data_IF_242245139683
#
_entry.id   IF_242245139683
#
_cell.length_a   1.000
_cell.length_b   1.000
_cell.length_c   1.000
_cell.angle_alpha   90.00
_cell.angle_beta   90.00
_cell.angle_gamma   90.00
#
_symmetry.space_group_name_H-M   'P 1'
#
loop_
_entity.id
_entity.type
_entity.pdbx_description
1 polymer ?
#
# COMPACT_ATOMS: atom_id res chain seq x y z
N UNK A 1 13.56 -15.84 -29.35
CA UNK A 1 12.58 -14.49 -28.84
C UNK A 1 13.15 -14.61 -27.79
N UNK A 2 13.74 -13.17 -27.01
CA UNK A 2 14.01 -12.24 -25.74
C UNK A 2 12.99 -12.68 -24.57
N UNK A 3 12.99 -13.70 -23.96
CA UNK A 3 12.02 -13.68 -22.94
C UNK A 3 12.20 -12.95 -21.54
N UNK A 4 13.80 -12.54 -21.39
CA UNK A 4 13.71 -11.18 -20.61
C UNK A 4 13.18 -10.34 -20.71
N UNK A 5 12.80 -9.44 -19.96
CA UNK A 5 12.49 -7.96 -20.30
C UNK A 5 13.18 -6.79 -19.55
N UNK A 6 13.00 -5.70 -19.96
CA UNK A 6 13.53 -4.52 -19.03
C UNK A 6 11.86 -4.05 -18.48
N UNK A 7 12.19 -3.83 -17.28
CA UNK A 7 11.24 -3.12 -16.33
C UNK A 7 12.16 -2.33 -15.62
N UNK A 8 10.73 -0.89 -15.83
CA UNK A 8 11.05 0.14 -15.75
C UNK A 8 10.13 0.63 -14.41
N UNK A 9 10.95 1.26 -13.18
CA UNK A 9 10.19 1.28 -11.90
C UNK A 9 10.04 2.86 -11.68
N UNK A 10 8.94 3.43 -11.30
CA UNK A 10 8.55 4.92 -11.44
C UNK A 10 8.89 5.03 -9.79
N UNK A 11 10.03 5.23 -9.01
CA UNK A 11 10.77 5.68 -7.40
C UNK A 11 11.37 4.50 -7.28
N UNK A 12 12.55 4.88 -6.43
CA UNK A 12 13.70 4.12 -5.91
C UNK A 12 14.01 3.65 -4.67
N UNK A 13 12.68 4.09 -3.81
CA UNK A 13 12.60 3.12 -2.49
C UNK A 13 12.45 2.25 -2.09
N UNK A 14 12.21 1.74 -0.93
CA UNK A 14 12.11 -0.29 -0.25
C UNK A 14 11.17 -0.42 -1.12
N UNK A 15 10.28 -0.44 -1.47
CA UNK A 15 9.47 -0.76 -2.63
C UNK A 15 10.00 -1.25 -4.04
N UNK A 16 10.55 -0.28 -4.25
CA UNK A 16 11.15 -0.13 -5.69
C UNK A 16 12.28 -1.20 -5.64
N UNK A 17 13.26 -0.94 -4.82
CA UNK A 17 13.97 -1.85 -4.48
C UNK A 17 13.55 -3.76 -3.96
N UNK A 18 12.79 -3.67 -3.87
CA UNK A 18 12.16 -4.78 -3.46
C UNK A 18 11.50 -5.34 -4.85
N UNK A 19 11.35 -5.14 -5.06
CA UNK A 19 10.29 -5.33 -6.65
C UNK A 19 11.30 -5.05 -7.72
N UNK A 20 12.64 -4.51 -7.40
CA UNK A 20 14.03 -4.78 -8.43
C UNK A 20 14.52 -6.20 -7.98
N UNK A 21 14.51 -6.74 -6.92
CA UNK A 21 14.93 -7.85 -6.63
C UNK A 21 14.26 -8.90 -7.17
N UNK A 22 12.80 -9.43 -6.98
CA UNK A 22 12.22 -10.19 -7.55
C UNK A 22 12.15 -10.02 -8.81
N UNK A 23 12.20 -8.93 -9.98
CA UNK A 23 12.61 -9.18 -11.11
C UNK A 23 13.34 -9.73 -11.89
N UNK A 24 14.58 -8.89 -10.94
CA UNK A 24 16.31 -9.59 -11.09
C UNK A 24 16.58 -11.18 -11.50
N UNK A 25 15.70 -11.86 -9.79
CA UNK A 25 15.72 -13.34 -9.95
C UNK A 25 15.07 -13.99 -10.69
N UNK A 26 13.68 -12.76 -11.17
CA UNK A 26 13.42 -13.86 -12.67
C UNK A 26 13.95 -13.60 -14.09
N UNK A 27 15.33 -12.84 -13.72
CA UNK A 27 16.01 -12.74 -15.24
C UNK A 27 15.89 -11.34 -15.58
N UNK A 28 15.13 -10.43 -15.63
CA UNK A 28 14.42 -9.37 -16.15
C UNK A 28 15.58 -8.44 -15.80
N UNK A 29 16.05 -7.22 -16.38
CA UNK A 29 16.79 -5.95 -15.85
C UNK A 29 15.39 -4.74 -15.48
N UNK A 30 16.59 -4.22 -14.70
CA UNK A 30 15.64 -3.09 -14.01
C UNK A 30 16.07 -1.95 -14.33
N UNK A 31 15.39 -0.33 -14.73
CA UNK A 31 15.31 0.57 -14.70
C UNK A 31 14.86 1.22 -13.37
N UNK A 32 15.43 1.65 -12.33
CA UNK A 32 14.57 3.19 -11.82
C UNK A 32 14.73 4.65 -12.13
N UNK A 33 13.92 5.40 -12.15
CA UNK A 33 13.62 6.67 -12.10
C UNK A 33 13.58 7.30 -10.94
N UNK A 34 14.18 8.29 -10.18
CA UNK A 34 14.66 8.46 -8.91
C UNK A 34 14.82 9.93 -8.34
N UNK A 35 14.42 10.94 -7.93
CA UNK A 35 15.31 12.16 -7.67
C UNK A 35 16.74 12.09 -7.13
N UNK A 36 16.97 10.51 -6.22
CA UNK A 36 17.98 10.53 -5.58
C UNK A 36 18.89 9.20 -6.19
N UNK A 37 20.10 10.02 -6.48
CA UNK A 37 20.50 9.12 -7.47
C UNK A 37 20.98 7.53 -6.21
N UNK A 38 21.24 7.78 -4.83
CA UNK A 38 21.58 6.59 -4.28
C UNK A 38 20.33 6.35 -3.25
N UNK A 39 19.10 6.17 -3.95
CA UNK A 39 17.97 5.87 -3.22
C UNK A 39 18.49 4.17 -3.33
N UNK A 40 17.63 3.63 -2.55
CA UNK A 40 17.44 1.68 -2.08
C UNK A 40 17.88 1.08 -3.50
N UNK A 41 16.49 1.25 -4.38
CA UNK A 41 16.88 0.68 -5.18
C UNK A 41 18.18 0.65 -6.27
N UNK A 42 18.86 2.18 -5.97
CA UNK A 42 20.28 2.05 -6.92
C UNK A 42 21.41 0.93 -6.69
N UNK A 43 21.18 -0.16 -5.32
CA UNK A 43 22.05 -0.92 -4.96
C UNK A 43 21.96 -1.90 -6.20
N UNK A 44 20.29 -2.42 -6.58
CA UNK A 44 19.89 -3.18 -7.71
C UNK A 44 19.39 -2.81 -8.91
N UNK A 45 19.73 -1.52 -9.46
CA UNK A 45 19.13 -1.29 -10.56
C UNK A 45 20.29 -0.34 -11.17
N UNK A 46 20.05 0.47 -12.32
CA UNK A 46 20.26 1.89 -12.97
C UNK A 46 19.45 2.42 -12.70
N UNK A 47 19.73 3.70 -12.74
CA UNK A 47 18.95 4.74 -11.79
C UNK A 47 18.81 5.86 -12.78
N UNK A 48 17.52 6.12 -13.52
CA UNK A 48 17.96 8.12 -14.05
C UNK A 48 17.18 8.74 -13.11
N UNK A 49 18.05 9.60 -12.62
CA UNK A 49 18.05 10.52 -11.75
C UNK A 49 17.37 12.10 -11.92
N UNK A 50 15.44 12.04 -11.19
CA UNK A 50 15.37 12.87 -12.28
C UNK A 50 13.69 13.34 -11.37
N UNK A 51 12.94 13.88 -11.11
CA UNK A 51 11.89 13.65 -10.36
C UNK A 51 10.33 13.55 -11.17
N UNK A 52 9.88 13.47 -9.84
CA UNK A 52 8.68 11.95 -10.86
C UNK A 52 7.90 13.07 -11.48
N UNK A 53 7.87 13.58 -12.11
CA UNK A 53 7.00 14.87 -13.02
C UNK A 53 7.71 15.42 -13.69
N UNK A 54 9.46 14.78 -14.23
CA UNK A 54 9.88 15.15 -15.62
C UNK A 54 9.35 14.09 -16.66
N UNK A 55 8.56 14.91 -17.52
CA UNK A 55 7.81 14.10 -18.97
C UNK A 55 9.21 13.82 -19.78
N UNK A 56 10.11 14.22 -19.72
CA UNK A 56 11.37 14.16 -20.29
C UNK A 56 12.23 13.10 -19.83
N UNK A 57 12.36 12.67 -18.54
CA UNK A 57 13.04 11.56 -17.92
C UNK A 57 12.25 10.39 -17.89
N UNK A 58 10.60 10.56 -17.79
CA UNK A 58 9.40 9.63 -17.89
C UNK A 58 9.51 8.80 -19.26
N UNK A 59 10.00 9.96 -20.36
CA UNK A 59 9.88 9.54 -21.82
C UNK A 59 10.99 8.58 -21.97
N UNK A 60 12.33 8.81 -21.41
CA UNK A 60 13.34 8.15 -21.59
C UNK A 60 13.50 6.65 -20.78
N UNK A 61 12.57 6.56 -19.61
CA UNK A 61 12.45 5.29 -18.98
C UNK A 61 12.00 5.07 -20.05
N UNK A 62 10.51 5.08 -20.28
CA UNK A 62 9.67 4.50 -21.09
C UNK A 62 9.91 3.85 -22.50
N UNK A 63 11.25 4.76 -23.37
CA UNK A 63 12.07 3.89 -24.00
C UNK A 63 12.70 3.26 -24.09
N UNK A 64 13.26 3.15 -22.85
CA UNK A 64 14.52 1.91 -22.75
C UNK A 64 13.57 0.67 -22.14
N UNK A 65 12.61 0.88 -21.77
CA UNK A 65 11.63 -0.42 -20.69
C UNK A 65 10.42 -1.07 -21.89
N UNK A 66 10.55 -2.10 -21.29
CA UNK A 66 9.42 -3.23 -21.86
C UNK A 66 8.20 -2.90 -21.40
N UNK A 67 7.91 -2.56 -20.02
CA UNK A 67 7.10 -2.91 -18.97
C UNK A 67 7.41 -1.99 -18.46
N UNK A 68 6.50 -0.76 -17.30
CA UNK A 68 6.68 -0.01 -16.33
C UNK A 68 5.97 -0.15 -15.31
N UNK A 69 5.82 -0.02 -14.02
CA UNK A 69 5.47 -0.23 -12.71
C UNK A 69 5.93 1.62 -12.23
N UNK A 70 5.25 1.60 -10.83
CA UNK A 70 5.16 2.75 -9.68
C UNK A 70 5.71 1.81 -8.75
N UNK A 71 6.12 2.53 -7.53
CA UNK A 71 6.31 1.92 -6.28
C UNK A 71 5.07 3.14 -5.20
N UNK A 72 5.09 3.86 -5.25
CA UNK A 72 3.88 4.59 -4.73
C UNK A 72 2.84 5.38 -6.01
N UNK A 73 1.73 5.74 -5.15
CA UNK A 73 0.55 6.31 -5.60
C UNK A 73 0.63 8.01 -5.99
N UNK A 74 1.40 9.00 -5.47
CA UNK A 74 1.61 10.06 -5.93
C UNK A 74 2.29 10.17 -7.06
N UNK A 75 2.09 9.35 -8.11
CA UNK A 75 3.29 9.66 -9.27
C UNK A 75 2.41 10.47 -10.38
N UNK A 76 2.78 11.49 -11.02
CA UNK A 76 2.07 12.03 -12.13
C UNK A 76 1.13 11.29 -13.16
N UNK A 77 0.31 10.96 -13.16
CA UNK A 77 -0.70 10.09 -14.15
C UNK A 77 -0.96 11.17 -15.26
N UNK A 78 -1.07 12.16 -15.57
CA UNK A 78 -0.97 12.99 -16.85
C UNK A 78 0.16 13.15 -17.76
N UNK A 79 1.16 13.32 -17.03
CA UNK A 79 2.56 13.05 -17.14
C UNK A 79 2.71 11.42 -18.04
N UNK A 80 2.46 10.55 -17.47
CA UNK A 80 2.79 8.88 -17.71
C UNK A 80 1.55 9.07 -18.65
N UNK A 81 0.50 9.39 -18.90
CA UNK A 81 -0.04 9.45 -20.18
C UNK A 81 0.33 9.94 -21.06
N UNK A 82 1.23 11.18 -21.28
CA UNK A 82 1.46 11.84 -22.43
C UNK A 82 2.85 11.15 -22.88
N UNK A 83 3.46 10.22 -22.40
CA UNK A 83 4.93 9.49 -22.76
C UNK A 83 4.91 8.15 -22.79
N UNK A 84 3.83 7.13 -22.15
CA UNK A 84 3.56 6.11 -22.07
C UNK A 84 2.77 5.28 -22.90
N UNK A 85 2.59 4.29 -23.77
CA UNK A 85 1.20 3.63 -24.09
C UNK A 85 0.58 2.67 -23.25
N UNK A 86 -0.28 2.22 -23.13
CA UNK A 86 -1.12 1.37 -22.43
C UNK A 86 -0.84 -0.11 -21.81
N UNK A 87 0.40 -0.66 -23.27
CA UNK A 87 0.97 -1.34 -23.22
C UNK A 87 2.26 -1.95 -22.54
N UNK A 88 2.55 -0.22 -22.31
CA UNK A 88 3.63 -0.46 -21.25
C UNK A 88 3.91 -0.07 -19.66
N UNK A 89 2.17 0.18 -19.38
CA UNK A 89 1.84 0.50 -17.97
C UNK A 89 1.10 -0.11 -18.13
N UNK A 90 0.51 -1.59 -17.27
CA UNK A 90 -0.39 -2.08 -17.48
C UNK A 90 -1.01 -1.89 -16.47
N UNK A 91 -0.72 -1.53 -14.83
CA UNK A 91 -1.86 -0.95 -14.32
C UNK A 91 -2.24 0.22 -14.72
N UNK A 92 -1.88 1.11 -15.69
CA UNK A 92 -2.65 2.37 -16.14
C UNK A 92 -2.79 3.26 -15.17
N UNK A 93 -3.21 4.51 -15.84
CA UNK A 93 -3.05 5.69 -14.61
C UNK A 93 -4.62 5.97 -14.12
N UNK A 94 -5.45 4.93 -14.48
CA UNK A 94 -7.08 5.46 -13.72
C UNK A 94 -6.95 5.09 -12.19
N UNK A 95 -5.96 3.62 -12.30
CA UNK A 95 -5.97 3.50 -10.50
C UNK A 95 -5.18 4.26 -9.98
N UNK A 96 -3.79 5.00 -10.31
CA UNK A 96 -3.67 5.94 -9.73
C UNK A 96 -4.66 6.77 -9.34
N UNK A 97 -5.54 7.44 -10.20
CA UNK A 97 -6.22 8.77 -10.44
C UNK A 97 -7.45 8.24 -8.83
N UNK A 98 -7.86 6.80 -9.16
CA UNK A 98 -8.47 6.77 -8.05
C UNK A 98 -7.87 6.47 -6.52
N UNK A 99 -6.57 6.33 -6.52
CA UNK A 99 -5.83 6.01 -5.17
C UNK A 99 -5.43 7.83 -4.33
N UNK A 100 -5.37 8.28 -5.52
CA UNK A 100 -5.05 9.90 -4.79
C UNK A 100 -5.89 11.08 -4.65
N UNK A 101 -6.96 10.43 -4.90
CA UNK A 101 -8.54 11.33 -4.38
C UNK A 101 -9.34 10.79 -3.83
N UNK A 102 -9.65 10.47 -2.30
CA UNK A 102 -10.29 9.87 -1.48
C UNK A 102 -11.96 9.75 -2.07
N UNK A 103 -12.60 10.80 -2.83
CA UNK A 103 -13.75 10.91 -3.12
C UNK A 103 -13.78 10.09 -4.65
N UNK A 104 -12.92 9.98 -5.51
CA UNK A 104 -12.95 9.00 -6.45
C UNK A 104 -13.00 7.71 -5.85
N UNK A 105 -11.81 7.38 -4.76
CA UNK A 105 -11.53 6.20 -4.27
C UNK A 105 -13.14 5.25 -3.99
N UNK A 106 -13.69 6.52 -2.99
CA UNK A 106 -15.12 6.40 -1.80
C UNK A 106 -15.78 5.80 -3.26
N UNK A 107 -16.01 6.63 -4.09
CA UNK A 107 -17.43 6.56 -5.20
C UNK A 107 -16.88 5.22 -6.02
N UNK A 108 -15.32 4.67 -6.34
CA UNK A 108 -15.29 3.54 -7.11
C UNK A 108 -15.60 2.63 -6.09
N UNK A 109 -15.31 2.34 -4.55
CA UNK A 109 -15.08 1.40 -3.77
C UNK A 109 -16.78 0.91 -3.46
N UNK A 110 -17.40 2.20 -3.55
CA UNK A 110 -19.05 1.84 -2.96
C UNK A 110 -20.05 1.70 -4.31
N UNK A 111 -19.89 2.41 -5.27
CA UNK A 111 -20.96 2.28 -6.38
C UNK A 111 -20.29 1.41 -7.84
N UNK A 112 -18.83 1.13 -7.76
CA UNK A 112 -18.96 0.40 -9.29
C UNK A 112 -18.34 -1.43 -8.49
N UNK A 113 -17.38 -1.05 -7.38
CA UNK A 113 -16.80 -2.62 -6.89
C UNK A 113 -18.44 -2.82 -6.14
N UNK A 114 -19.16 -1.97 -5.29
CA UNK A 114 -19.71 -2.70 -4.89
C UNK A 114 -19.47 -3.20 -2.87
N UNK A 115 -18.52 -2.74 -2.78
CA UNK A 115 -18.39 -2.80 -1.35
C UNK A 115 -19.10 -2.13 0.03
N UNK A 116 -18.64 -2.45 1.10
CA UNK A 116 -18.88 -2.25 2.21
C UNK A 116 -17.95 -0.97 2.58
N UNK A 117 -18.33 0.43 2.29
CA UNK A 117 -17.34 1.03 2.97
C UNK A 117 -17.88 2.26 4.36
N UNK A 118 -17.29 3.00 4.93
CA UNK A 118 -18.14 3.87 5.94
C UNK A 118 -19.07 4.89 5.34
N UNK A 119 -20.03 5.40 5.51
CA UNK A 119 -21.25 6.22 5.37
C UNK A 119 -20.24 7.44 4.93
N UNK A 120 -20.29 8.07 3.92
CA UNK A 120 -19.45 9.05 3.56
C UNK A 120 -20.17 10.29 2.76
N UNK A 121 -20.00 11.61 3.18
CA UNK A 121 -20.65 12.87 2.58
C UNK A 121 -18.88 13.40 1.59
N UNK A 122 -19.32 14.26 0.30
CA UNK A 122 -18.40 15.10 0.35
C UNK A 122 -18.56 16.61 0.64
N UNK A 123 -17.28 17.15 0.94
CA UNK A 123 -17.25 17.88 1.89
C UNK A 123 -16.91 19.02 0.86
N UNK A 124 -16.92 20.06 0.29
CA UNK A 124 -16.41 21.15 -0.64
C UNK A 124 -16.53 22.54 0.66
N UNK A 125 -17.10 23.10 1.66
CA UNK A 125 -16.65 24.22 2.17
C UNK A 125 -17.21 23.97 3.82
N UNK A 126 -17.15 24.49 4.83
CA UNK A 126 -17.46 24.78 5.96
C UNK A 126 -19.18 24.46 6.23
N UNK A 127 -19.76 25.21 5.03
CA UNK A 127 -21.39 24.75 5.52
C UNK A 127 -22.02 23.57 5.15
N UNK A 128 -21.32 22.74 4.26
CA UNK A 128 -21.53 21.00 4.53
C UNK A 128 -21.26 20.60 6.10
N UNK A 129 -20.08 20.92 6.62
CA UNK A 129 -20.56 20.69 7.99
C UNK A 129 -21.41 20.90 8.95
N UNK A 130 -22.42 22.03 8.50
CA UNK A 130 -23.62 22.47 9.16
C UNK A 130 -24.74 21.42 9.50
N UNK A 131 -25.02 21.33 10.99
CA UNK A 131 -26.22 20.47 11.18
C UNK A 131 -25.80 18.64 11.34
N UNK A 132 -24.59 18.55 11.50
CA UNK A 132 -24.24 17.73 11.32
C UNK A 132 -24.84 16.54 12.89
N UNK A 133 -25.29 15.59 12.88
CA UNK A 133 -25.54 14.96 14.09
C UNK A 133 -24.28 14.37 14.97
N UNK A 134 -24.44 15.22 15.86
CA UNK A 134 -23.11 15.26 16.75
C UNK A 134 -23.07 14.08 18.43
N UNK A 135 -24.32 13.63 17.86
CA UNK A 135 -24.51 11.80 18.66
C UNK A 135 -23.48 11.09 18.10
N UNK A 136 -23.18 11.28 17.19
CA UNK A 136 -22.11 10.18 16.26
C UNK A 136 -20.62 11.01 16.04
N UNK A 137 -19.39 10.30 16.00
CA UNK A 137 -18.33 10.19 15.69
C UNK A 137 -18.11 10.90 14.17
N UNK A 138 -17.01 11.18 13.44
CA UNK A 138 -16.80 11.71 12.00
C UNK A 138 -15.87 12.11 12.30
N UNK A 139 -14.85 11.27 10.97
CA UNK A 139 -13.43 11.91 10.37
C UNK A 139 -13.83 12.83 9.43
N UNK A 140 -12.92 13.62 9.27
CA UNK A 140 -13.11 14.84 8.10
C UNK A 140 -11.61 14.22 7.08
N UNK A 141 -11.41 13.94 6.26
CA UNK A 141 -10.17 13.61 5.52
C UNK A 141 -10.23 15.08 4.27
N UNK A 142 -8.90 15.08 4.28
CA UNK A 142 -8.60 15.88 3.01
C UNK A 142 -8.90 15.08 1.91
N UNK A 143 -9.36 15.78 0.49
CA UNK A 143 -9.57 14.44 -0.92
C UNK A 143 -8.36 14.10 -1.33
N UNK A 144 -7.01 15.26 -1.26
CA UNK A 144 -6.08 14.69 -1.64
C UNK A 144 -4.52 15.40 -0.72
N UNK A 145 -3.41 14.69 -0.82
CA UNK A 145 -2.26 14.67 0.35
C UNK A 145 -2.27 14.41 1.53
N UNK A 146 -3.07 13.86 1.64
CA UNK A 146 -3.51 13.14 2.96
C UNK A 146 -2.50 11.44 3.40
N UNK A 147 -1.55 11.37 4.31
CA UNK A 147 -0.59 10.53 4.74
C UNK A 147 -0.38 10.53 6.47
N UNK A 148 -0.83 8.57 6.29
CA UNK A 148 0.09 8.91 8.47
C UNK A 148 -0.72 9.42 9.00
N UNK A 149 -2.13 9.83 8.83
CA UNK A 149 -3.07 10.75 10.00
C UNK A 149 -2.48 12.47 9.16
N UNK A 150 -2.16 12.31 8.21
CA UNK A 150 -1.96 14.15 8.16
C UNK A 150 -3.30 14.21 7.14
N UNK A 151 -4.25 15.40 7.34
CA UNK A 151 -4.97 15.95 6.37
C UNK A 151 -6.33 15.17 6.79
N UNK A 152 -6.32 15.01 8.09
CA UNK A 152 -7.87 14.64 8.71
C UNK A 152 -7.78 15.49 10.03
N UNK A 153 -9.03 15.10 10.17
CA UNK A 153 -9.64 15.95 11.65
C UNK A 153 -10.56 15.00 12.12
N UNK A 154 -10.94 14.53 13.34
CA UNK A 154 -11.55 13.90 13.81
C UNK A 154 -12.54 14.92 14.69
N UNK A 155 -14.01 14.54 14.23
CA UNK A 155 -15.29 15.28 15.24
C UNK A 155 -15.92 14.59 16.50
N UNK A 156 -15.38 14.74 17.16
CA UNK A 156 -16.41 14.30 18.20
C UNK A 156 -17.19 14.52 19.33
N UNK A 157 -17.13 16.41 19.06
CA UNK A 157 -17.80 17.40 19.58
C UNK A 157 -18.25 18.76 19.14
N UNK A 158 -18.86 19.29 19.39
CA UNK A 158 -19.16 20.77 18.93
C UNK A 158 -17.91 21.18 18.89
N UNK A 159 -16.49 21.16 19.82
CA UNK A 159 -15.22 21.36 20.10
C UNK A 159 -14.39 21.77 18.73
N UNK A 160 -14.78 20.23 17.92
CA UNK A 160 -13.82 20.15 17.19
C UNK A 160 -14.34 20.76 15.61
N UNK A 161 -15.26 21.25 15.82
CA UNK A 161 -15.67 21.97 14.41
C UNK A 161 -15.11 23.20 14.21
N UNK A 162 -14.44 24.31 14.61
CA UNK A 162 -14.05 24.98 14.34
C UNK A 162 -12.36 24.69 13.24
N UNK A 163 -11.72 23.57 14.03
CA UNK A 163 -10.85 22.93 12.95
C UNK A 163 -11.10 22.45 11.54
N UNK A 164 -12.18 21.58 12.05
CA UNK A 164 -12.69 20.98 10.71
C UNK A 164 -13.31 21.73 9.82
N UNK A 165 -14.24 22.38 10.20
CA UNK A 165 -14.13 23.58 9.18
C UNK A 165 -13.22 24.25 8.62
N UNK A 166 -12.16 24.80 9.40
CA UNK A 166 -10.83 25.19 9.08
C UNK A 166 -10.01 24.43 7.35
N UNK A 167 -10.32 23.21 7.89
CA UNK A 167 -9.76 21.97 6.94
C UNK A 167 -10.75 22.18 6.09
N UNK A 168 -12.26 22.04 6.41
CA UNK A 168 -13.62 22.18 4.70
C UNK A 168 -12.98 22.87 3.83
N UNK A 169 -12.63 24.65 4.73
CA UNK A 169 -12.46 25.92 3.59
C UNK A 169 -10.85 25.96 3.01
N UNK A 170 -9.97 24.57 3.26
CA UNK A 170 -8.72 24.85 2.65
C UNK A 170 -8.53 24.00 1.62
N UNK A 171 -9.39 22.88 1.80
CA UNK A 171 -9.13 21.84 0.83
C UNK A 171 -10.87 21.18 0.50
N UNK A 172 -10.96 20.47 -0.54
CA UNK A 172 -12.43 19.75 -0.68
C UNK A 172 -12.08 18.32 0.04
N UNK A 173 -12.86 17.91 0.80
CA UNK A 173 -12.73 16.59 1.81
C UNK A 173 -14.16 15.35 1.86
N UNK A 174 -13.16 14.27 2.38
CA UNK A 174 -14.48 13.40 2.61
C UNK A 174 -14.91 13.45 4.20
N UNK A 175 -16.19 13.43 4.54
CA UNK A 175 -16.51 13.37 5.98
C UNK A 175 -16.97 11.87 6.15
N UNK A 176 -16.16 11.17 6.87
CA UNK A 176 -16.88 9.64 7.38
C UNK A 176 -17.14 9.33 8.55
N UNK A 177 -18.23 9.02 8.23
CA UNK A 177 -18.56 8.60 9.77
C UNK A 177 -17.81 7.36 10.67
N UNK A 178 -17.52 7.28 11.92
CA UNK A 178 -16.38 6.42 12.36
C UNK A 178 -16.93 5.24 12.55
N UNK A 179 -16.17 4.44 12.41
CA UNK A 179 -16.27 2.96 12.27
C UNK A 179 -15.72 2.55 13.62
N UNK A 180 -16.26 1.96 14.26
CA UNK A 180 -15.88 1.13 15.41
C UNK A 180 -15.46 0.41 15.35
N UNK A 181 -14.39 -0.14 14.81
CA UNK A 181 -13.97 -1.39 14.82
C UNK A 181 -12.87 -2.27 16.15
N UNK A 182 -12.63 -3.65 15.82
CA UNK A 182 -12.04 -4.19 16.53
C UNK A 182 -10.77 -4.45 16.56
N UNK A 183 -10.77 -4.86 15.08
CA UNK A 183 -8.95 -4.77 14.02
C UNK A 183 -9.11 -3.83 13.01
N UNK A 184 -7.60 -3.54 12.87
CA UNK A 184 -7.55 -3.56 11.03
C UNK A 184 -6.35 -4.25 10.67
N UNK A 185 -6.84 -4.52 9.63
CA UNK A 185 -6.90 -5.47 8.79
C UNK A 185 -6.28 -5.31 7.35
N UNK A 186 -5.81 -5.85 6.65
CA UNK A 186 -5.62 -5.60 5.00
C UNK A 186 -5.81 -7.09 4.24
N UNK A 187 -5.74 -7.19 3.20
CA UNK A 187 -5.44 -8.14 1.96
C UNK A 187 -4.83 -7.72 0.81
N UNK A 188 -3.39 -8.33 0.73
CA UNK A 188 -3.08 -7.97 -0.74
C UNK A 188 -3.22 -8.93 -1.37
N UNK A 189 -3.94 -8.54 -2.82
CA UNK A 189 -3.92 -8.85 -4.03
C UNK A 189 -3.24 -8.59 -5.31
N UNK A 190 -3.06 -9.38 -6.50
CA UNK A 190 -2.05 -9.66 -7.52
C UNK A 190 -2.80 -9.94 -8.32
N UNK A 191 -3.44 -9.08 -9.52
CA UNK A 191 -3.81 -9.02 -10.75
C UNK A 191 -2.52 -9.19 -12.21
N UNK A 192 -3.21 -9.63 -12.91
CA UNK A 192 -2.81 -9.85 -14.38
C UNK A 192 -3.51 -9.29 -15.64
N UNK A 193 -4.40 -8.82 -15.20
CA UNK A 193 -5.71 -8.37 -16.07
C UNK A 193 -6.88 -9.14 -16.24
N UNK A 194 -6.68 -10.76 -16.14
CA UNK A 194 -7.48 -11.60 -16.13
C UNK A 194 -7.70 -12.63 -14.53
N UNK A 195 -6.23 -13.10 -14.00
CA UNK A 195 -6.63 -13.71 -12.83
C UNK A 195 -5.84 -12.87 -11.56
N UNK A 196 -6.81 -13.38 -10.63
CA UNK A 196 -5.85 -12.70 -9.41
C UNK A 196 -5.89 -13.70 -8.43
N UNK A 197 -4.48 -13.97 -8.23
CA UNK A 197 -3.87 -14.02 -6.36
C UNK A 197 -3.84 -13.22 -5.14
N UNK A 198 -4.86 -14.01 -4.52
CA UNK A 198 -5.13 -13.37 -2.88
C UNK A 198 -3.64 -13.95 -1.92
N UNK A 199 -3.38 -13.10 -0.87
CA UNK A 199 -2.40 -13.18 0.34
C UNK A 199 -3.70 -13.68 1.18
N UNK A 200 -3.46 -14.22 1.93
CA UNK A 200 -3.63 -14.54 3.66
C UNK A 200 -4.03 -13.37 4.20
N UNK A 201 -5.08 -13.09 4.66
CA UNK A 201 -5.72 -11.94 5.54
C UNK A 201 -4.70 -11.05 6.63
N UNK A 202 -4.10 -10.10 6.61
CA UNK A 202 -2.97 -9.47 7.69
C UNK A 202 -3.57 -8.92 8.95
N UNK A 203 -3.55 -8.78 10.30
CA UNK A 203 -3.80 -7.98 11.07
C UNK A 203 -2.85 -6.76 11.34
N UNK A 204 -3.12 -5.85 11.53
CA UNK A 204 -1.99 -4.87 11.07
C UNK A 204 -2.23 -3.58 12.56
N UNK A 205 -1.22 -3.91 13.49
CA UNK A 205 -0.97 -2.68 14.58
C UNK A 205 -0.50 -1.62 14.37
N UNK A 206 -1.21 0.01 14.23
CA UNK A 206 -0.65 1.33 14.13
C UNK A 206 -0.59 1.79 15.40
N UNK A 207 0.73 2.20 15.42
CA UNK A 207 1.36 3.31 16.66
C UNK A 207 1.60 4.34 16.08
N UNK A 208 0.61 5.75 17.17
CA UNK A 208 0.69 6.73 16.46
C UNK A 208 0.66 6.83 14.93
N UNK A 209 -0.90 6.29 14.05
CA UNK A 209 -0.50 6.35 12.89
C UNK A 209 0.23 5.20 11.85
N UNK A 210 1.14 5.01 12.45
CA UNK A 210 2.36 4.24 11.51
C UNK A 210 1.63 2.84 12.59
N UNK A 211 2.06 2.14 11.09
CA UNK A 211 2.24 0.44 11.01
C UNK A 211 3.13 -0.05 11.48
N UNK A 212 2.84 -0.86 12.80
CA UNK A 212 4.35 -1.44 14.17
C UNK A 212 4.33 -2.28 13.46
N UNK A 213 3.33 -3.28 13.42
CA UNK A 213 3.33 -4.35 13.67
C UNK A 213 1.97 -5.63 12.70
N UNK A 214 2.86 -6.27 12.34
CA UNK A 214 1.62 -7.15 11.12
C UNK A 214 1.73 -8.45 11.68
N UNK A 215 0.52 -9.29 11.68
CA UNK A 215 0.21 -10.33 12.31
C UNK A 215 -0.48 -11.38 11.41
N UNK A 216 0.17 -12.92 10.65
CA UNK A 216 -0.46 -13.42 9.89
C UNK A 216 -0.57 -14.59 10.14
N UNK A 217 -2.03 -15.40 10.07
CA UNK A 217 -3.17 -15.07 9.97
C UNK A 217 -3.49 -13.92 10.65
N UNK A 218 -4.50 -12.94 10.19
CA UNK A 218 -5.14 -12.45 11.21
C UNK A 218 -6.19 -12.98 12.26
N UNK A 219 -6.19 -12.31 13.46
CA UNK A 219 -6.88 -13.07 14.70
C UNK A 219 -8.30 -13.09 14.58
N UNK A 220 -9.41 -13.23 13.49
CA UNK A 220 -10.58 -12.99 12.99
C UNK A 220 -11.30 -14.69 12.98
N UNK A 221 -12.69 -14.70 12.93
CA UNK A 221 -13.39 -15.77 12.60
C UNK A 221 -12.55 -16.21 10.96
N UNK A 222 -12.97 -17.29 10.33
CA UNK A 222 -12.81 -17.92 8.73
C UNK A 222 -13.80 -16.90 8.29
N UNK A 223 -14.87 -17.11 8.50
CA UNK A 223 -16.27 -15.97 7.92
C UNK A 223 -15.88 -14.51 7.63
N UNK A 224 -15.21 -13.96 8.82
CA UNK A 224 -14.62 -12.42 8.27
C UNK A 224 -13.64 -12.44 7.10
N UNK A 225 -12.76 -13.73 7.34
CA UNK A 225 -11.13 -13.74 6.56
C UNK A 225 -11.75 -13.97 4.89
N UNK A 226 -12.63 -14.82 5.23
CA UNK A 226 -13.03 -14.94 3.77
C UNK A 226 -13.78 -14.11 3.08
N UNK A 227 -14.56 -13.11 3.98
CA UNK A 227 -15.55 -11.78 3.43
C UNK A 227 -14.43 -10.85 3.08
N UNK A 228 -13.09 -10.32 3.74
CA UNK A 228 -12.18 -9.81 3.30
C UNK A 228 -11.41 -10.16 2.43
N UNK A 229 -11.32 -11.14 1.73
CA UNK A 229 -10.78 -11.74 0.47
C UNK A 229 -11.70 -11.70 -0.58
N UNK A 230 -13.17 -11.78 -0.25
CA UNK A 230 -14.11 -11.56 -1.43
C UNK A 230 -14.05 -10.73 -1.77
N UNK A 231 -14.00 -9.45 -0.97
CA UNK A 231 -14.17 -8.31 -1.07
C UNK A 231 -13.07 -7.64 -2.14
N UNK A 232 -11.66 -8.16 -1.54
CA UNK A 232 -10.29 -7.54 -2.37
C UNK A 232 -10.24 -8.18 -3.75
N UNK A 233 -11.08 -9.51 -3.79
CA UNK A 233 -10.75 -10.07 -5.38
C UNK A 233 -12.03 -9.50 -6.13
N UNK A 234 -13.05 -8.60 -5.81
CA UNK A 234 -13.94 -7.71 -5.84
C UNK A 234 -13.58 -6.86 -6.56
N UNK A 235 -12.75 -6.22 -5.61
CA UNK A 235 -12.08 -4.68 -6.46
C UNK A 235 -11.25 -4.92 -7.07
N UNK A 236 -10.64 -6.37 -7.23
CA UNK A 236 -8.86 -6.11 -8.37
C UNK A 236 -9.59 -6.73 -9.89
N UNK A 237 -10.59 -7.65 -9.55
CA UNK A 237 -11.88 -7.54 -10.97
C UNK A 237 -12.20 -6.70 -11.33
N UNK A 238 -12.67 -5.69 -11.02
CA UNK A 238 -13.58 -4.66 -11.25
C UNK A 238 -12.19 -3.46 -11.75
N UNK A 239 -11.25 -3.52 -11.63
CA UNK A 239 -10.12 -2.69 -11.63
C UNK A 239 -9.27 -3.50 -13.02
N UNK A 240 -9.74 -4.47 -13.04
CA UNK A 240 -8.83 -5.90 -14.30
C UNK A 240 -7.25 -5.56 -13.43
N UNK A 241 -6.69 -5.45 -12.92
CA UNK A 241 -5.73 -5.02 -12.19
C UNK A 241 -4.47 -5.59 -12.33
N UNK A 242 -3.71 -5.30 -13.25
CA UNK A 242 -2.41 -5.79 -13.35
C UNK A 242 -1.29 -5.27 -12.05
N UNK A 243 -0.70 -6.16 -11.47
CA UNK A 243 0.36 -5.95 -10.67
C UNK A 243 -0.53 -5.78 -9.39
N UNK A 244 0.14 -5.41 -8.17
CA UNK A 244 -0.63 -5.64 -6.59
C UNK A 244 -1.18 -4.36 -6.11
N UNK A 245 -2.09 -4.70 -5.37
CA UNK A 245 -3.22 -3.75 -4.87
C UNK A 245 -3.00 -4.25 -3.34
N UNK A 246 -2.91 -3.46 -2.48
CA UNK A 246 -3.23 -3.25 -0.96
C UNK A 246 -4.99 -2.88 -0.76
N UNK A 247 -5.33 -3.91 0.11
CA UNK A 247 -7.04 -3.01 0.60
C UNK A 247 -6.93 -3.05 2.30
N UNK A 248 -6.74 -1.66 2.31
CA UNK A 248 -6.83 -1.82 4.12
C UNK A 248 -8.58 -2.07 4.62
N UNK A 249 -8.79 -2.42 5.33
CA UNK A 249 -10.03 -2.59 6.06
C UNK A 249 -10.27 -2.52 7.41
N UNK A 250 -11.23 -2.23 8.13
CA UNK A 250 -12.07 -2.25 9.31
C UNK A 250 -12.71 -4.04 9.63
N UNK A 251 -12.28 -4.82 10.28
CA UNK A 251 -12.78 -5.98 11.12
C UNK A 251 -13.60 -4.93 12.52
N UNK A 252 -14.97 -5.81 12.33
CA UNK A 252 -15.66 -5.54 13.20
C UNK A 252 -16.11 -6.76 13.84
N UNK A 253 -17.04 -7.40 15.08
CA UNK A 253 -17.55 -8.37 15.37
C UNK A 253 -18.00 -9.09 13.84
N UNK A 254 -18.60 -8.86 13.51
CA UNK A 254 -20.13 -8.88 12.59
C UNK A 254 -19.40 -8.69 10.79
N UNK A 255 -18.84 -7.93 10.48
CA UNK A 255 -18.71 -6.90 9.50
C UNK A 255 -17.12 -6.73 8.93
N UNK A 256 -16.74 -6.48 7.87
CA UNK A 256 -15.77 -6.19 7.34
C UNK A 256 -16.16 -4.56 6.46
N UNK A 257 -15.57 -4.17 6.84
CA UNK A 257 -15.86 -2.44 5.58
C UNK A 257 -14.10 -1.92 5.19
N UNK A 258 -14.04 -1.42 3.95
CA UNK A 258 -13.17 -1.27 3.23
C UNK A 258 -13.14 -0.27 3.27
N UNK A 259 -11.74 0.54 3.99
CA UNK A 259 -10.91 1.47 4.54
C UNK A 259 -10.31 2.39 3.46
N UNK A 260 -9.73 2.10 2.52
CA UNK A 260 -8.84 2.84 1.49
C UNK A 260 -8.02 1.45 0.63
N UNK A 261 -7.93 2.08 -0.32
CA UNK A 261 -6.79 1.22 -1.43
C UNK A 261 -5.16 1.73 -1.60
N UNK A 262 -4.45 1.10 -1.86
CA UNK A 262 -3.01 1.28 -1.72
C UNK A 262 -2.73 0.20 -3.30
N UNK A 263 -2.21 1.00 -4.76
CA UNK A 263 -2.35 0.38 -5.86
C UNK A 263 -0.58 0.00 -6.01
N UNK A 264 0.01 -0.50 -4.96
CA UNK A 264 1.33 -0.82 -5.13
C UNK A 264 1.65 -2.18 -4.47
N UNK A 265 2.49 -2.98 -3.70
CA UNK A 265 2.77 -3.62 -2.80
C UNK A 265 3.17 -2.71 -1.78
N UNK A 266 2.35 -3.40 -0.51
CA UNK A 266 2.45 -2.47 1.17
C UNK A 266 3.60 -3.47 1.93
N UNK A 267 3.47 -2.02 3.04
CA UNK A 267 4.39 -2.58 3.97
C UNK A 267 4.20 -3.60 4.80
N UNK A 268 2.22 -4.11 4.73
CA UNK A 268 1.73 -5.00 5.42
C UNK A 268 1.94 -6.84 4.87
N UNK A 269 2.23 -6.46 3.56
CA UNK A 269 2.94 -7.51 2.54
C UNK A 269 4.23 -7.67 3.03
N UNK A 270 4.90 -7.28 3.26
CA UNK A 270 6.49 -7.51 3.51
C UNK A 270 6.63 -9.14 4.21
N UNK A 271 5.98 -9.33 5.60
CA UNK A 271 6.01 -11.21 5.79
C UNK A 271 6.07 -11.80 4.94
N UNK A 272 5.26 -11.87 3.31
CA UNK A 272 5.29 -12.52 2.35
C UNK A 272 6.78 -13.06 1.92
N UNK A 273 7.56 -12.47 2.17
CA UNK A 273 8.70 -12.63 1.55
C UNK A 273 9.33 -13.87 2.25
N UNK A 274 9.16 -13.94 3.25
CA UNK A 274 9.91 -15.40 3.91
C UNK A 274 8.32 -16.27 4.16
N UNK A 275 7.24 -16.03 4.70
CA UNK A 275 6.42 -16.52 5.02
C UNK A 275 5.59 -17.22 4.18
N UNK A 276 5.80 -16.98 2.71
CA UNK A 276 4.90 -17.08 1.81
C UNK A 276 5.75 -17.63 0.55
N UNK A 277 5.46 -19.06 -0.15
CA UNK A 277 5.99 -19.64 -1.22
C UNK A 277 5.68 -18.58 -2.47
N UNK A 278 5.41 -17.61 -2.00
CA UNK A 278 5.75 -16.20 -3.41
C UNK A 278 5.51 -14.64 -2.91
N UNK A 279 6.37 -13.88 -2.83
CA UNK A 279 6.13 -12.85 -2.35
C UNK A 279 5.35 -11.89 -2.87
N UNK A 280 4.39 -10.65 -2.40
CA UNK A 280 3.76 -9.53 -2.93
C UNK A 280 4.57 -8.81 -3.71
N UNK A 281 6.09 -9.13 -3.96
CA UNK A 281 6.87 -8.41 -5.16
C UNK A 281 7.04 -9.27 -6.43
N UNK A 282 7.20 -10.84 -6.08
CA UNK A 282 7.08 -11.72 -7.37
C UNK A 282 5.66 -11.64 -7.72
N UNK A 283 4.67 -11.64 -7.44
CA UNK A 283 3.14 -11.26 -7.79
C UNK A 283 3.06 -10.37 -8.58
N UNK A 284 3.85 -8.79 -7.65
CA UNK A 284 3.56 -7.84 -8.69
C UNK A 284 4.31 -7.90 -10.06
N UNK A 285 5.51 -8.25 -10.09
CA UNK A 285 6.10 -8.55 -11.42
C UNK A 285 5.25 -9.77 -12.44
N UNK A 286 4.64 -10.59 -11.86
CA UNK A 286 4.03 -11.41 -12.61
C UNK A 286 2.73 -10.82 -13.14
N UNK A 287 2.00 -10.06 -12.14
CA UNK A 287 1.44 -9.24 -12.77
C UNK A 287 1.49 -8.26 -14.18
N UNK A 288 2.47 -7.63 -13.40
CA UNK A 288 2.84 -6.97 -14.55
C UNK A 288 3.11 -6.61 -15.76
N UNK A 289 3.77 -8.20 -16.08
CA UNK A 289 4.00 -8.78 -17.19
C UNK A 289 3.38 -9.82 -18.09
N UNK A 290 1.65 -9.37 -17.21
CA UNK A 290 0.73 -10.77 -17.78
C UNK A 290 1.09 -12.03 -17.46
N UNK A 291 1.62 -12.56 -16.69
CA UNK A 291 2.09 -14.04 -16.54
C UNK A 291 0.85 -14.53 -15.09
N UNK A 292 1.25 -16.17 -15.84
CA UNK A 292 0.13 -16.58 -14.73
C UNK A 292 0.27 -16.55 -13.47
N UNK A 293 -0.15 -15.99 -12.62
CA UNK A 293 -0.55 -15.92 -11.13
C UNK A 293 -0.51 -17.41 -10.22
N UNK A 294 0.69 -17.26 -8.67
CA UNK A 294 0.35 -19.03 -8.43
C UNK A 294 -0.50 -18.49 -7.83
N UNK A 295 -1.03 -19.84 -7.06
CA UNK A 295 -2.15 -19.56 -5.30
C UNK A 295 -0.90 -19.66 -4.53
N UNK A 296 -1.56 -19.27 -3.92
CA UNK A 296 -0.50 -18.46 -2.75
C UNK A 296 -0.57 -18.96 -0.88
N UNK A 297 0.73 -19.63 -0.85
CA UNK A 297 0.61 -20.98 0.00
C UNK A 297 1.61 -19.86 1.38
N UNK A 298 0.52 -20.17 2.58
CA UNK A 298 1.32 -19.36 3.81
C UNK A 298 2.52 -20.69 4.11
N UNK A 299 3.67 -20.32 4.87
CA UNK A 299 4.10 -21.67 5.22
C UNK A 299 4.32 -21.93 7.13
N UNK A 300 3.98 -20.57 7.39
CA UNK A 300 3.20 -20.93 8.76
C UNK A 300 3.39 -19.42 9.66
N UNK A 301 2.40 -19.36 10.38
CA UNK A 301 2.55 -17.78 11.27
C UNK A 301 2.93 -17.61 11.37
N UNK A 302 3.05 -16.29 11.04
CA UNK A 302 4.53 -15.07 11.17
C UNK A 302 3.97 -13.46 11.44
N UNK A 303 4.90 -12.79 12.22
CA UNK A 303 4.92 -11.74 12.38
C UNK A 303 5.74 -10.66 12.23
N UNK A 304 5.62 -9.41 11.56
CA UNK A 304 6.16 -8.79 10.85
C UNK A 304 6.79 -7.33 11.57
N UNK A 305 7.53 -6.83 12.01
CA UNK A 305 7.53 -5.46 12.74
C UNK A 305 8.54 -4.70 12.06
N UNK A 306 7.97 -3.56 11.95
CA UNK A 306 8.40 -2.15 11.16
C UNK A 306 9.61 -1.80 12.06
N UNK A 307 10.87 -1.60 11.59
CA UNK A 307 12.03 -0.50 12.23
C UNK A 307 12.29 0.82 11.46
N UNK A 308 11.69 1.27 12.80
CA UNK A 308 11.86 2.44 12.86
C UNK A 308 12.76 3.30 12.84
N UNK A 309 13.51 4.81 12.31
CA UNK A 309 15.07 5.04 12.48
C UNK A 309 15.06 5.05 13.97
N UNK A 310 14.18 5.22 15.11
CA UNK A 310 14.93 5.25 16.15
C UNK A 310 15.07 3.51 16.65
N UNK A 311 14.91 2.70 15.97
CA UNK A 311 14.74 1.00 16.69
C UNK A 311 15.71 0.33 15.38
N UNK A 312 16.61 1.36 14.64
CA UNK A 312 17.72 0.25 13.80
C UNK A 312 18.56 -0.45 14.80
N UNK A 313 19.10 0.03 15.84
CA UNK A 313 20.57 -0.91 16.78
C UNK A 313 19.50 -1.96 17.40
N UNK A 314 18.41 -1.30 17.69
CA UNK A 314 17.63 -2.38 18.49
C UNK A 314 16.73 -3.31 18.20
N UNK A 315 17.01 -3.43 16.77
CA UNK A 315 16.60 -4.17 15.68
C UNK A 315 17.34 -5.10 15.08
N UNK A 316 18.66 -4.51 15.18
CA UNK A 316 19.79 -5.03 15.10
C UNK A 316 20.25 -6.75 16.22
N UNK A 317 20.31 -5.68 17.74
CA UNK A 317 21.02 -6.44 18.40
C UNK A 317 19.75 -7.27 18.49
N UNK A 318 18.18 -7.05 18.74
CA UNK A 318 17.29 -8.05 18.75
C UNK A 318 17.79 -9.16 17.80
N UNK A 319 17.93 -9.24 16.61
CA UNK A 319 18.44 -10.35 15.49
C UNK A 319 19.47 -11.50 16.00
N UNK A 320 20.55 -11.02 16.43
CA UNK A 320 21.75 -11.35 16.83
C UNK A 320 21.22 -12.03 18.25
N UNK A 321 20.11 -11.78 18.81
CA UNK A 321 19.80 -12.70 19.64
C UNK A 321 18.43 -14.04 19.35
N UNK A 322 17.71 -13.22 18.49
CA UNK A 322 16.93 -14.71 18.07
C UNK A 322 17.30 -14.84 15.98
N UNK A 323 18.08 -15.60 16.26
CA UNK A 323 18.52 -16.03 14.98
C UNK A 323 17.51 -16.60 13.75
N UNK A 324 16.56 -17.20 13.90
CA UNK A 324 15.59 -17.23 13.26
C UNK A 324 14.25 -16.05 12.92
N UNK A 325 14.98 -15.03 13.30
CA UNK A 325 14.56 -13.67 12.92
C UNK A 325 15.09 -12.87 11.29
N UNK A 326 14.05 -12.45 10.35
CA UNK A 326 14.82 -12.36 9.13
C UNK A 326 14.64 -10.48 9.45
N UNK A 327 15.58 -10.15 8.70
CA UNK A 327 16.26 -9.12 8.77
C UNK A 327 16.25 -8.21 7.25
N UNK A 328 15.53 -6.73 7.14
CA UNK A 328 15.62 -6.50 5.62
C UNK A 328 15.64 -4.55 6.23
N UNK A 329 16.92 -4.58 5.67
CA UNK A 329 17.21 -3.05 6.22
C UNK A 329 17.24 -2.67 4.07
N UNK A 330 16.48 -1.22 4.38
CA UNK A 330 16.03 -1.00 3.18
C UNK A 330 17.29 0.13 2.72
N UNK A 331 18.29 0.24 3.31
CA UNK A 331 19.82 0.74 3.03
C UNK A 331 19.80 2.52 2.66
N UNK A 332 18.76 3.09 3.17
CA UNK A 332 18.46 4.53 3.65
C UNK A 332 19.37 4.96 4.21
N UNK A 333 20.13 6.26 3.82
CA UNK A 333 20.81 7.03 4.56
C UNK A 333 21.03 7.93 6.26
N UNK A 334 19.61 8.64 6.13
CA UNK A 334 19.87 8.86 7.77
C UNK A 334 18.09 7.98 8.09
N UNK A 335 18.45 7.12 9.48
CA UNK A 335 17.60 7.02 10.10
C UNK A 335 16.83 8.04 10.92
N UNK A 336 16.00 8.77 10.31
CA UNK A 336 15.19 9.99 11.01
C UNK A 336 13.83 8.82 11.68
N UNK A 337 13.74 9.87 12.88
CA UNK A 337 12.75 9.83 13.49
C UNK A 337 10.98 9.71 13.09
N UNK A 338 10.39 8.19 13.11
CA UNK A 338 9.61 7.60 12.33
C UNK A 338 9.42 7.12 10.66
N UNK A 339 11.17 7.52 10.20
CA UNK A 339 11.48 6.91 8.97
C UNK A 339 11.49 5.38 8.95
N UNK A 340 10.47 4.73 8.39
CA UNK A 340 10.98 3.37 7.90
C UNK A 340 11.95 3.18 7.02
N UNK A 341 12.73 2.04 8.34
CA UNK A 341 14.64 2.41 7.77
C UNK A 341 14.22 0.44 7.52
N UNK A 342 13.25 -0.88 7.72
CA UNK A 342 13.54 -2.14 7.41
C UNK A 342 12.42 -2.53 8.05
N UNK A 343 12.67 -3.75 8.18
CA UNK A 343 11.20 -4.91 9.09
C UNK A 343 12.10 -5.79 9.41
N UNK A 344 11.52 -6.53 10.31
CA UNK A 344 11.79 -7.99 10.74
C UNK A 344 10.76 -9.24 10.39
N UNK A 345 10.76 -9.42 9.96
CA UNK A 345 9.80 -11.21 9.95
C UNK A 345 10.49 -12.32 10.88
N UNK A 346 9.54 -12.93 11.47
CA UNK A 346 9.46 -13.79 12.77
C UNK A 346 8.61 -14.59 12.23
N UNK A 347 8.48 -16.51 12.20
CA UNK A 347 7.04 -17.31 12.67
C UNK A 347 7.11 -17.30 13.87
N UNK A 348 5.99 -17.21 14.18
CA UNK A 348 5.53 -17.31 15.63
C UNK A 348 3.99 -17.99 15.46
N UNK A 349 3.89 -18.89 16.53
CA UNK A 349 2.43 -19.54 16.64
C UNK A 349 1.41 -18.83 17.36
N UNK A 350 2.20 -17.72 18.55
CA UNK A 350 1.96 -16.98 19.01
C UNK A 350 2.28 -15.60 19.18
N UNK A 351 1.15 -14.88 18.58
CA UNK A 351 1.96 -13.06 18.02
C UNK A 351 1.88 -12.16 19.14
N UNK A 352 1.44 -12.59 20.66
CA UNK A 352 1.45 -12.00 21.32
C UNK A 352 2.79 -12.20 22.32
N UNK A 353 3.74 -13.53 21.90
CA UNK A 353 5.12 -13.34 22.63
C UNK A 353 5.90 -12.68 21.47
N UNK A 354 5.75 -11.67 20.30
CA UNK A 354 6.95 -11.10 19.35
C UNK A 354 6.39 -9.58 20.50
N UNK A 355 7.30 -9.27 21.26
CA UNK A 355 7.69 -7.67 21.36
C UNK A 355 7.96 -6.82 20.41
N UNK A 356 7.66 -5.82 20.52
CA UNK A 356 7.64 -4.39 19.49
C UNK A 356 8.76 -3.79 19.69
N UNK A 357 9.34 -3.06 19.01
CA UNK A 357 10.56 -2.24 19.40
C UNK A 357 10.05 -1.31 19.94
#
# INVERSE_FOLDING_TARGET
MNSFKTIGIIGGGQLGQMMAIAAIYMGHKVITLDPTNDCPASRVSEVIVAPYDDVEALGQLAARCDVLTYEFENVDADGLDAVVSACQLPQGTDLLRISQNRIFEKNFLANKAGVTVAPYKVVTSSLDLEGLDLTKTYVLKTATGGYDGHGQKVIRSAEDLPEAQQLANSAQCVLEEFVNFDLEISVIVSGNGQDVAVFPVQENIHCNNILSKTIVPARISDQLADKAKKMAVQIAKKLQLSGTLCVEMFATADDIIVNEIAPRPHNSGHYSIEACDFSQFDTHILGVLGQPLPTIHLHAPAVMLNVLGQHVQQAIDYVAQNPSAHLHMYGKLEAKHNRKMGHVTLFAEDADEVEEF
#
